data_IF_698101509445
#
_entry.id   IF_698101509445
#
_cell.length_a   1.000
_cell.length_b   1.000
_cell.length_c   1.000
_cell.angle_alpha   90.00
_cell.angle_beta   90.00
_cell.angle_gamma   90.00
#
_symmetry.space_group_name_H-M   'P 1'
#
loop_
_entity.id
_entity.type
_entity.pdbx_description
1 polymer ?
#
# COMPACT_ATOMS: atom_id res chain seq x y z
N UNK A 1 -4.56 -26.03 2.69
CA UNK A 1 -4.70 -24.69 2.59
C UNK A 1 -6.51 -23.88 2.59
N UNK A 2 -7.28 -25.05 1.81
CA UNK A 2 -8.82 -24.74 1.61
C UNK A 2 -9.75 -24.45 2.93
N UNK A 3 -9.22 -25.67 3.54
CA UNK A 3 -9.92 -25.71 4.77
C UNK A 3 -9.35 -25.04 5.53
N UNK A 4 -8.26 -23.99 5.92
CA UNK A 4 -7.82 -23.17 6.66
C UNK A 4 -8.23 -21.68 6.50
N UNK A 5 -8.36 -21.33 5.08
CA UNK A 5 -9.31 -20.09 4.65
C UNK A 5 -10.38 -20.29 4.77
N UNK A 6 -11.14 -21.40 4.43
CA UNK A 6 -12.78 -21.50 5.06
C UNK A 6 -12.85 -20.82 6.43
N UNK A 7 -11.93 -21.56 7.45
CA UNK A 7 -12.09 -20.85 9.03
C UNK A 7 -12.02 -19.24 9.45
N UNK A 8 -11.16 -18.46 8.47
CA UNK A 8 -10.92 -17.41 8.65
C UNK A 8 -12.19 -16.50 8.43
N UNK A 9 -12.22 -15.47 9.67
CA UNK A 9 -13.26 -14.98 9.59
C UNK A 9 -13.19 -13.52 8.70
N UNK A 10 -11.66 -13.61 8.68
CA UNK A 10 -10.99 -12.02 7.66
C UNK A 10 -10.44 -12.01 6.72
N UNK A 11 -9.84 -11.51 5.45
CA UNK A 11 -8.94 -11.93 4.74
C UNK A 11 -7.42 -12.30 5.34
N UNK A 12 -6.90 -13.00 5.11
CA UNK A 12 -5.90 -13.58 5.53
C UNK A 12 -4.76 -13.86 4.38
N UNK A 13 -3.17 -13.13 4.03
CA UNK A 13 -2.73 -12.99 3.26
C UNK A 13 -2.57 -14.43 2.70
N UNK A 14 -2.50 -16.01 3.42
CA UNK A 14 -2.79 -16.95 2.75
C UNK A 14 -3.51 -17.46 2.04
N UNK A 15 -4.44 -16.47 2.16
CA UNK A 15 -5.85 -16.92 0.94
C UNK A 15 -5.57 -16.14 -0.50
N UNK A 16 -4.37 -15.45 -0.38
CA UNK A 16 -3.97 -14.71 -1.46
C UNK A 16 -2.61 -15.74 -1.80
N UNK A 17 -2.14 -16.43 -1.22
CA UNK A 17 -0.93 -17.28 -1.71
C UNK A 17 0.06 -16.45 -0.98
N UNK A 18 0.26 -15.53 -0.28
CA UNK A 18 1.12 -14.84 0.12
C UNK A 18 1.82 -15.10 1.22
N UNK A 19 3.04 -16.08 0.89
CA UNK A 19 3.83 -17.30 2.16
C UNK A 19 4.62 -15.70 3.03
N UNK A 20 4.13 -15.96 4.15
CA UNK A 20 4.74 -15.22 5.38
C UNK A 20 5.44 -17.01 6.26
N UNK A 21 6.30 -16.92 6.11
CA UNK A 21 7.50 -17.99 6.28
C UNK A 21 6.91 -17.77 8.87
N UNK A 22 6.65 -16.29 8.90
CA UNK A 22 6.55 -16.65 10.40
C UNK A 22 5.34 -17.05 10.91
N UNK A 23 4.46 -17.09 9.80
CA UNK A 23 3.23 -17.15 10.65
C UNK A 23 2.59 -19.00 10.48
N UNK A 24 1.83 -19.18 11.81
CA UNK A 24 1.81 -20.58 12.55
C UNK A 24 0.71 -21.30 11.16
N UNK A 25 0.17 -20.72 10.54
CA UNK A 25 -1.21 -21.31 9.60
C UNK A 25 -0.41 -22.22 8.16
N UNK A 26 1.49 -22.26 8.17
CA UNK A 26 2.26 -22.90 7.31
C UNK A 26 2.37 -24.14 8.35
N UNK A 27 2.40 -24.26 9.16
CA UNK A 27 3.85 -25.36 10.37
C UNK A 27 2.32 -26.59 9.70
N UNK A 28 1.05 -26.60 9.42
CA UNK A 28 0.11 -27.94 8.90
C UNK A 28 0.32 -28.28 7.32
N UNK A 29 0.90 -27.26 6.71
CA UNK A 29 1.04 -27.19 5.29
C UNK A 29 2.35 -27.75 5.02
N UNK A 30 3.66 -26.95 6.11
CA UNK A 30 5.01 -27.24 5.70
C UNK A 30 5.74 -28.34 6.92
N UNK A 31 6.94 -28.84 6.80
CA UNK A 31 7.64 -29.43 7.36
C UNK A 31 8.11 -28.49 8.02
N UNK A 32 8.75 -28.41 9.50
CA UNK A 32 10.14 -27.77 10.17
C UNK A 32 11.01 -27.70 8.78
N UNK A 33 11.90 -29.01 8.62
CA UNK A 33 12.66 -28.24 7.43
C UNK A 33 12.43 -28.25 5.87
N UNK A 34 11.22 -27.98 5.27
CA UNK A 34 11.00 -27.33 4.31
C UNK A 34 10.58 -26.00 4.48
N UNK A 35 10.23 -25.41 5.53
CA UNK A 35 10.64 -23.90 6.32
C UNK A 35 11.19 -23.47 6.73
N UNK A 36 12.99 -24.21 6.92
CA UNK A 36 14.22 -23.97 7.05
C UNK A 36 14.87 -23.96 5.45
N UNK A 37 14.27 -24.65 4.69
CA UNK A 37 15.25 -24.73 3.34
C UNK A 37 14.52 -23.73 2.84
N UNK A 38 12.95 -23.42 2.66
CA UNK A 38 12.77 -22.19 2.07
C UNK A 38 13.22 -20.50 2.79
N UNK A 39 13.31 -20.64 3.86
CA UNK A 39 13.69 -19.10 4.99
C UNK A 39 15.54 -19.26 4.22
N UNK A 40 16.08 -20.72 3.93
CA UNK A 40 17.78 -20.54 3.35
C UNK A 40 17.95 -20.28 2.32
N UNK A 41 16.84 -20.17 1.37
CA UNK A 41 16.64 -19.93 -0.03
C UNK A 41 16.12 -18.54 -0.46
N UNK A 42 15.02 -18.12 0.43
CA UNK A 42 14.50 -16.74 0.47
C UNK A 42 15.73 -16.17 1.64
N UNK A 43 16.88 -15.96 1.23
CA UNK A 43 17.77 -15.11 1.71
C UNK A 43 17.23 -13.72 1.37
N UNK A 44 16.67 -12.91 1.80
CA UNK A 44 16.13 -11.92 1.88
C UNK A 44 17.38 -11.09 1.04
N UNK A 45 17.24 -10.94 -0.23
CA UNK A 45 17.28 -9.88 -1.06
C UNK A 45 16.89 -8.81 -0.22
N UNK A 46 17.60 -7.91 0.71
CA UNK A 46 17.67 -6.98 1.34
C UNK A 46 17.56 -6.18 0.10
N UNK A 47 16.39 -5.88 -0.90
CA UNK A 47 15.92 -4.82 -1.72
C UNK A 47 15.75 -3.90 -0.69
N UNK A 48 17.39 -3.29 0.00
CA UNK A 48 16.69 -2.05 0.66
C UNK A 48 16.03 -1.29 0.07
N UNK A 49 14.66 -1.29 0.43
CA UNK A 49 13.98 -0.18 -0.54
C UNK A 49 14.31 1.09 0.45
N UNK A 50 15.18 1.67 1.00
CA UNK A 50 15.49 2.79 1.03
C UNK A 50 14.18 3.56 0.46
N UNK A 51 13.43 3.60 1.08
CA UNK A 51 12.22 4.49 0.87
C UNK A 51 13.21 6.35 1.09
N UNK A 52 13.58 6.65 0.03
CA UNK A 52 14.44 7.95 0.51
C UNK A 52 14.05 9.32 0.96
N UNK A 53 12.75 9.01 1.55
CA UNK A 53 11.95 10.41 1.68
C UNK A 53 11.63 10.09 2.94
N UNK A 54 12.09 9.60 3.92
CA UNK A 54 10.94 9.66 5.36
C UNK A 54 10.84 10.74 6.11
N UNK A 55 11.87 11.43 5.67
CA UNK A 55 12.06 12.77 6.45
C UNK A 55 11.07 13.88 5.25
N UNK A 56 10.24 13.50 4.06
CA UNK A 56 9.68 14.16 3.70
C UNK A 56 8.44 13.79 4.19
N UNK A 57 8.09 12.66 4.69
CA UNK A 57 6.92 12.18 5.07
C UNK A 57 6.95 12.60 6.51
N UNK A 58 7.67 13.15 7.41
CA UNK A 58 8.06 13.59 8.79
C UNK A 58 7.68 14.71 8.45
N UNK A 59 7.53 15.63 8.07
CA UNK A 59 7.43 17.32 7.10
C UNK A 59 5.63 17.00 7.28
N UNK A 60 5.06 16.31 6.87
CA UNK A 60 3.63 16.73 6.84
C UNK A 60 2.73 16.48 8.26
N UNK A 61 1.82 17.13 8.50
CA UNK A 61 1.45 17.34 9.69
C UNK A 61 0.40 16.55 9.79
N UNK A 62 0.51 16.01 11.11
CA UNK A 62 -0.32 15.11 11.39
C UNK A 62 -1.70 15.58 12.25
N UNK A 63 -2.50 15.51 11.37
CA UNK A 63 -3.83 16.58 11.54
C UNK A 63 -4.92 15.73 10.87
N UNK A 64 -5.99 15.75 11.56
CA UNK A 64 -7.42 15.39 10.85
C UNK A 64 -7.61 16.03 9.41
N UNK A 65 -7.45 16.81 9.65
CA UNK A 65 -8.05 18.15 8.57
C UNK A 65 -6.91 18.25 7.11
N UNK A 66 -7.93 17.62 6.21
CA UNK A 66 -7.12 17.18 5.18
C UNK A 66 -7.22 18.18 4.12
N UNK A 67 -8.11 19.19 4.44
CA UNK A 67 -7.72 20.41 3.71
C UNK A 67 -6.11 21.62 4.29
N UNK A 68 -5.96 21.30 5.12
CA UNK A 68 -4.93 21.77 5.91
C UNK A 68 -3.50 20.84 5.00
N UNK A 69 -3.46 19.18 5.24
CA UNK A 69 -2.35 18.36 4.12
C UNK A 69 -2.14 18.98 3.12
N UNK A 70 -3.58 19.28 2.45
CA UNK A 70 -3.08 19.81 0.54
C UNK A 70 -2.72 20.69 1.05
N UNK A 71 -2.76 21.86 1.82
CA UNK A 71 -2.13 23.05 1.53
C UNK A 71 -0.88 23.02 2.11
N UNK A 72 -0.58 22.16 3.02
CA UNK A 72 1.07 22.09 3.06
C UNK A 72 1.96 21.86 2.17
N UNK A 73 1.48 20.51 1.74
CA UNK A 73 2.42 19.90 0.79
C UNK A 73 1.97 20.51 -0.68
N UNK A 74 0.93 21.74 -1.17
CA UNK A 74 1.26 22.38 -2.07
C UNK A 74 1.99 23.43 -2.03
N UNK A 75 2.30 24.03 -0.77
CA UNK A 75 3.49 25.01 -0.15
C UNK A 75 5.03 24.08 -0.43
N UNK A 76 5.09 23.16 -0.56
CA UNK A 76 6.48 22.28 -0.76
C UNK A 76 6.53 22.90 -1.94
N UNK A 77 8.30 23.39 -2.39
CA UNK A 77 8.80 23.25 -3.85
C UNK A 77 9.61 22.12 -4.19
N UNK A 78 9.59 21.61 -4.78
CA UNK A 78 10.27 20.41 -5.23
C UNK A 78 10.56 20.55 -6.90
N UNK A 79 11.84 20.21 -7.29
CA UNK A 79 12.31 20.22 -8.45
C UNK A 79 12.23 19.21 -9.03
N UNK A 80 11.01 18.95 -10.39
CA UNK A 80 10.50 17.75 -11.14
C UNK A 80 11.78 17.12 -11.52
N UNK A 81 12.87 17.63 -12.12
CA UNK A 81 13.93 17.08 -13.16
C UNK A 81 14.98 16.56 -11.97
N UNK A 82 15.27 17.25 -11.02
CA UNK A 82 16.53 16.96 -10.17
C UNK A 82 15.57 16.09 -9.05
N UNK A 83 14.87 16.31 -8.34
CA UNK A 83 14.13 15.54 -6.94
C UNK A 83 12.79 14.85 -8.11
N UNK A 84 12.93 13.87 -8.99
CA UNK A 84 11.66 13.54 -9.22
C UNK A 84 10.78 12.29 -8.53
N UNK A 85 11.77 11.52 -7.60
CA UNK A 85 10.98 10.63 -7.04
C UNK A 85 9.68 10.98 -5.71
N UNK A 86 10.12 12.46 -4.87
CA UNK A 86 9.73 13.05 -3.95
C UNK A 86 8.48 14.24 -4.98
N UNK A 87 8.94 14.66 -6.07
CA UNK A 87 7.87 15.03 -6.97
C UNK A 87 6.96 14.39 -7.20
N UNK A 88 7.13 12.81 -7.70
CA UNK A 88 6.00 11.83 -7.66
C UNK A 88 5.17 11.84 -6.33
N UNK A 89 6.07 11.79 -5.19
CA UNK A 89 5.19 11.26 -3.85
C UNK A 89 4.50 12.41 -3.36
N UNK A 90 4.93 13.73 -3.90
CA UNK A 90 4.33 14.98 -3.37
C UNK A 90 2.80 15.01 -4.16
N UNK A 91 3.06 14.67 -5.65
CA UNK A 91 1.59 14.57 -6.50
C UNK A 91 1.22 13.70 -5.95
N UNK A 92 0.91 11.97 -5.49
CA UNK A 92 0.44 10.96 -5.23
C UNK A 92 -0.32 11.61 -3.58
N UNK A 93 0.32 12.19 -2.97
CA UNK A 93 -0.57 12.84 -1.78
C UNK A 93 -1.49 13.98 -1.65
N UNK A 94 -0.75 14.88 -2.59
CA UNK A 94 -2.16 16.12 -3.12
C UNK A 94 -3.11 15.16 -3.76
N UNK A 95 -3.17 14.69 -4.79
CA UNK A 95 -3.70 13.67 -5.31
C UNK A 95 -5.36 12.64 -4.02
N UNK A 96 -4.66 12.31 -3.40
CA UNK A 96 -5.03 11.42 -2.14
C UNK A 96 -5.94 12.90 -1.24
N UNK A 97 -5.12 13.63 -1.24
CA UNK A 97 -5.67 14.54 -0.38
C UNK A 97 -7.08 14.81 -0.91
N UNK A 98 -6.69 15.15 -2.32
CA UNK A 98 -8.17 15.82 -3.15
C UNK A 98 -9.15 15.04 -3.08
N UNK A 99 -8.88 14.00 -3.59
CA UNK A 99 -10.07 13.07 -3.54
C UNK A 99 -10.82 12.67 -2.50
N UNK A 100 -10.45 12.82 -0.87
CA UNK A 100 -10.61 12.75 0.05
C UNK A 100 -11.41 13.97 0.48
N UNK A 101 -10.97 15.24 -0.06
CA UNK A 101 -11.93 16.39 0.12
C UNK A 101 -13.09 16.54 -0.53
N UNK A 102 -12.47 16.24 -2.01
CA UNK A 102 -14.22 16.03 -2.69
C UNK A 102 -14.76 14.94 -2.37
N UNK A 103 -15.08 13.77 -1.31
CA UNK A 103 -15.58 13.19 -0.66
C UNK A 103 -15.75 12.01 -2.18
N UNK A 104 -14.88 11.93 -3.45
CA UNK A 104 -15.05 10.68 -4.04
C UNK A 104 -14.62 9.52 -3.47
N UNK A 105 -13.86 9.42 -2.36
CA UNK A 105 -13.40 8.35 -1.40
C UNK A 105 -14.07 8.30 0.02
N UNK A 106 -14.98 8.17 0.63
CA UNK A 106 -15.29 8.25 2.00
C UNK A 106 -15.18 6.92 2.47
N UNK A 107 -14.30 6.84 3.37
CA UNK A 107 -14.24 5.46 4.07
C UNK A 107 -14.92 5.31 4.83
N UNK A 108 -16.28 5.60 4.82
CA UNK A 108 -17.36 4.50 5.55
C UNK A 108 -17.49 3.10 4.91
N UNK A 109 -17.20 2.24 6.06
CA UNK A 109 -17.87 0.83 5.37
C UNK A 109 -17.07 0.26 3.72
N UNK A 110 -16.16 0.56 3.43
CA UNK A 110 -15.63 -0.16 2.61
C UNK A 110 -14.35 -0.66 2.42
N UNK A 111 -14.14 -2.39 2.26
CA UNK A 111 -12.94 -3.27 2.60
C UNK A 111 -12.27 -2.51 1.63
N UNK A 112 -10.85 -2.77 1.81
CA UNK A 112 -9.59 -2.69 0.53
C UNK A 112 -10.03 -3.39 -0.40
N UNK A 113 -10.53 -4.03 -0.82
CA UNK A 113 -11.32 -4.60 -2.13
C UNK A 113 -12.03 -3.62 -3.05
N UNK A 114 -13.01 -2.96 -2.09
CA UNK A 114 -13.99 -1.38 -2.79
C UNK A 114 -13.21 -0.76 -3.44
N UNK A 115 -12.32 -0.22 -2.40
CA UNK A 115 -10.91 0.88 -2.36
C UNK A 115 -10.32 1.02 -3.63
N UNK A 116 -9.71 -0.86 -3.85
CA UNK A 116 -8.87 -1.05 -4.91
C UNK A 116 -9.57 -1.08 -6.08
N UNK A 117 -10.80 -1.37 -6.14
CA UNK A 117 -11.72 -1.65 -7.21
C UNK A 117 -12.44 -0.49 -7.71
N UNK A 118 -12.40 0.74 -7.08
CA UNK A 118 -12.96 2.34 -7.34
C UNK A 118 -11.20 2.76 -7.95
N UNK A 119 -9.99 2.29 -7.51
CA UNK A 119 -9.19 3.48 -8.16
C UNK A 119 -9.02 2.28 -9.28
N UNK A 120 -8.84 1.26 -9.74
CA UNK A 120 -8.90 0.59 -10.58
C UNK A 120 -9.58 0.85 -11.79
N UNK A 121 -11.19 1.04 -11.50
CA UNK A 121 -12.35 1.49 -12.31
C UNK A 121 -11.91 3.25 -12.85
N UNK A 122 -11.03 3.82 -11.93
CA UNK A 122 -10.71 5.26 -12.21
C UNK A 122 -9.48 4.92 -13.20
N UNK A 123 -8.48 4.61 -13.32
CA UNK A 123 -7.46 3.92 -14.28
C UNK A 123 -8.13 3.22 -15.30
N UNK A 124 -8.56 2.48 -15.09
CA UNK A 124 -9.27 1.69 -16.38
C UNK A 124 -10.13 2.85 -17.47
N UNK A 125 -10.89 3.63 -16.83
CA UNK A 125 -11.64 4.77 -17.60
C UNK A 125 -10.63 5.68 -18.10
N UNK A 126 -9.71 5.95 -17.55
CA UNK A 126 -8.64 6.83 -18.71
C UNK A 126 -8.15 6.16 -19.66
N UNK A 127 -7.94 4.68 -19.72
CA UNK A 127 -7.37 4.24 -20.86
C UNK A 127 -8.19 3.65 -21.86
N UNK A 128 -9.76 3.53 -21.92
CA UNK A 128 -10.61 3.08 -22.32
C UNK A 128 -11.68 4.41 -22.59
N UNK A 129 -10.77 5.74 -22.87
CA UNK A 129 -11.03 7.13 -23.37
C UNK A 129 -10.33 7.01 -24.98
N UNK A 130 -10.77 6.05 -25.82
CA UNK A 130 -10.21 6.38 -27.25
C UNK A 130 -11.54 6.40 -27.63
#
# INVERSE_FOLDING_TARGET
>A
MNEFTLKLNHEHPSCSLILDLDDKNWINVFSAEELDEIKNKCVEKDISFQFPEKDFLNTIPRTTDIIKVFNHISNIVIDPVTERDLYWLKIIIQQAADLFATNYLPLTDHSERDVMRRVWSFIDTAFDAN
#
